data_IF_791718647129
#
_entry.id   IF_791718647129
#
_cell.length_a   1.000
_cell.length_b   1.000
_cell.length_c   1.000
_cell.angle_alpha   90.00
_cell.angle_beta   90.00
_cell.angle_gamma   90.00
#
_symmetry.space_group_name_H-M   'P 1'
#
loop_
_entity.id
_entity.type
_entity.pdbx_description
1 polymer ?
#
# COMPACT_ATOMS: atom_id res chain seq x y z
N UNK A 1 2.09 -10.33 -14.18
CA UNK A 1 0.42 -9.99 -14.96
C UNK A 1 0.82 -8.69 -15.64
N UNK A 2 0.53 -8.62 -16.82
CA UNK A 2 0.97 -7.34 -17.72
C UNK A 2 -0.65 -6.73 -17.85
N UNK A 3 -0.52 -5.85 -17.47
CA UNK A 3 -1.63 -5.08 -17.35
C UNK A 3 -2.00 -3.88 -18.59
N UNK A 4 -2.40 -4.35 -19.64
CA UNK A 4 -2.81 -3.02 -20.43
C UNK A 4 -3.62 -2.25 -19.99
N UNK A 5 -3.09 -0.76 -20.21
CA UNK A 5 -3.87 0.50 -20.40
C UNK A 5 -4.93 0.91 -21.55
N UNK A 6 -4.71 0.14 -21.81
CA UNK A 6 -6.37 -0.20 -23.44
C UNK A 6 -7.59 -0.64 -22.63
N UNK A 7 -7.79 -1.49 -21.17
CA UNK A 7 -8.49 -1.70 -20.53
C UNK A 7 -8.69 -0.62 -19.63
N UNK A 8 -8.23 0.50 -19.42
CA UNK A 8 -8.54 1.18 -17.66
C UNK A 8 -9.47 1.86 -17.71
N UNK A 9 -10.32 2.26 -18.59
CA UNK A 9 -11.76 2.79 -18.44
C UNK A 9 -12.83 1.76 -17.65
N UNK A 10 -12.80 0.31 -18.50
CA UNK A 10 -13.31 -1.01 -18.33
C UNK A 10 -12.90 -1.19 -17.05
N UNK A 11 -11.95 -1.42 -16.55
CA UNK A 11 -11.62 -1.03 -15.09
C UNK A 11 -12.03 -0.54 -13.91
N UNK A 12 -11.45 0.81 -14.59
CA UNK A 12 -12.16 1.72 -13.32
C UNK A 12 -13.88 1.52 -13.42
N UNK A 13 -15.03 1.31 -14.53
CA UNK A 13 -16.08 1.03 -14.39
C UNK A 13 -16.48 -0.49 -13.33
N UNK A 14 -15.99 -1.08 -13.44
CA UNK A 14 -15.90 -2.62 -12.81
C UNK A 14 -15.43 -2.64 -11.52
N UNK A 15 -14.44 -1.48 -11.27
CA UNK A 15 -14.31 -1.47 -9.41
C UNK A 15 -15.23 -0.39 -8.73
N UNK A 16 -15.45 0.45 -9.86
CA UNK A 16 -16.95 1.47 -9.17
C UNK A 16 -17.90 0.58 -8.58
N UNK A 17 -18.30 -0.14 -9.91
CA UNK A 17 -19.41 -1.01 -9.47
C UNK A 17 -19.31 -2.05 -8.19
N UNK A 18 -17.72 -3.04 -7.85
CA UNK A 18 -17.97 -3.73 -7.12
C UNK A 18 -18.28 -2.45 -5.86
N UNK A 19 -16.89 -1.48 -5.78
CA UNK A 19 -17.69 -0.60 -4.76
C UNK A 19 -18.61 0.17 -3.97
N UNK A 20 -19.57 -0.01 -5.16
CA UNK A 20 -21.15 0.44 -4.88
C UNK A 20 -21.99 -1.04 -4.71
N UNK A 21 -21.62 -2.07 -4.99
CA UNK A 21 -22.00 -3.62 -4.86
C UNK A 21 -21.90 -4.00 -3.33
N UNK A 22 -21.04 -3.48 -2.59
CA UNK A 22 -20.23 -3.84 -1.52
C UNK A 22 -20.39 -2.68 -0.75
N UNK A 23 -21.14 -1.48 -0.62
CA UNK A 23 -21.31 -0.45 0.23
C UNK A 23 -20.59 0.31 0.09
N UNK A 24 -19.49 0.51 -0.45
CA UNK A 24 -18.46 1.56 0.06
C UNK A 24 -19.14 3.03 -0.77
N UNK A 25 -19.22 3.65 0.23
CA UNK A 25 -19.67 4.67 0.11
C UNK A 25 -19.04 6.04 -0.40
N UNK A 26 -19.36 6.48 -1.72
CA UNK A 26 -18.24 7.41 -2.15
C UNK A 26 -18.27 8.82 -0.96
N UNK A 27 -17.64 9.42 -0.55
CA UNK A 27 -18.22 10.76 0.19
C UNK A 27 -18.25 12.07 -0.61
N UNK A 28 -19.99 12.55 -0.47
CA UNK A 28 -20.25 13.41 -1.17
C UNK A 28 -19.67 14.71 -0.84
N UNK A 29 -18.48 14.65 0.07
CA UNK A 29 -17.63 16.17 -0.22
C UNK A 29 -16.07 15.28 -0.02
N UNK A 30 -15.16 15.61 -1.67
CA UNK A 30 -13.94 15.43 -1.76
C UNK A 30 -13.50 16.36 -0.59
N UNK A 31 -12.99 16.00 0.09
CA UNK A 31 -11.61 16.33 0.70
C UNK A 31 -10.31 17.21 -0.25
N UNK A 32 -10.71 18.51 -0.39
CA UNK A 32 -9.98 19.42 -1.51
C UNK A 32 -8.57 19.68 -0.50
N UNK A 33 -7.82 18.98 -0.58
CA UNK A 33 -6.37 19.40 -0.45
C UNK A 33 -6.03 19.87 -2.13
N UNK A 34 -5.30 20.41 -2.05
CA UNK A 34 -4.43 20.73 -3.41
C UNK A 34 -3.87 19.59 -4.38
N UNK A 35 -3.69 18.87 -3.79
CA UNK A 35 -2.42 17.90 -3.86
C UNK A 35 -2.90 16.64 -3.54
N UNK A 36 -4.55 16.41 -3.21
CA UNK A 36 -4.35 15.19 -3.20
C UNK A 36 -5.57 14.64 -4.12
N UNK A 37 -5.27 13.49 -4.98
CA UNK A 37 -6.04 13.16 -5.80
C UNK A 37 -7.36 11.84 -5.42
N UNK A 38 -8.46 12.28 -4.73
CA UNK A 38 -9.39 11.29 -4.60
C UNK A 38 -9.64 10.12 -5.50
N UNK A 39 -9.73 9.13 -5.12
CA UNK A 39 -10.09 7.59 -5.71
C UNK A 39 -11.29 8.15 -6.68
N UNK A 40 -12.37 8.47 -6.74
CA UNK A 40 -13.28 8.82 -8.16
C UNK A 40 -12.80 9.56 -8.92
N UNK A 41 -12.08 10.67 -8.29
CA UNK A 41 -11.77 11.37 -9.19
C UNK A 41 -10.53 11.12 -10.36
N UNK A 42 -9.55 9.74 -9.56
CA UNK A 42 -9.06 9.17 -11.13
C UNK A 42 -9.53 8.47 -11.51
N UNK A 43 -10.37 7.82 -11.01
CA UNK A 43 -11.23 6.69 -11.92
C UNK A 43 -12.19 7.24 -12.37
N UNK A 44 -12.36 8.68 -12.48
CA UNK A 44 -13.03 9.44 -13.52
C UNK A 44 -12.56 9.80 -14.99
N UNK A 45 -11.24 10.36 -14.51
CA UNK A 45 -10.31 10.37 -15.09
C UNK A 45 -9.19 8.88 -16.30
N UNK A 46 -9.60 8.11 -15.35
CA UNK A 46 -9.20 6.87 -16.45
C UNK A 46 -10.53 6.67 -17.01
N UNK A 47 -11.50 6.86 -17.29
CA UNK A 47 -12.56 6.98 -18.30
C UNK A 47 -12.40 7.73 -19.47
N UNK A 48 -12.59 9.45 -19.07
CA UNK A 48 -12.64 10.16 -19.67
C UNK A 48 -11.33 10.44 -20.22
N UNK A 49 -10.17 9.91 -19.93
CA UNK A 49 -8.63 10.12 -20.37
C UNK A 49 -8.39 11.53 -19.79
N UNK A 50 -7.29 11.92 -19.57
CA UNK A 50 -6.15 12.66 -18.98
C UNK A 50 -6.05 14.05 -20.07
N UNK A 51 -7.48 14.89 -19.80
CA UNK A 51 -7.36 15.71 -20.74
C UNK A 51 -7.31 16.93 -20.50
N UNK A 52 -6.55 17.86 -20.98
CA UNK A 52 -5.69 19.29 -20.70
C UNK A 52 -4.45 18.95 -20.92
N UNK A 53 -3.55 20.68 -21.09
CA UNK A 53 -2.22 20.56 -21.01
C UNK A 53 -2.20 21.10 -19.60
N UNK A 54 -1.94 20.17 -18.05
CA UNK A 54 -1.26 21.07 -17.03
C UNK A 54 0.23 21.27 -17.12
N UNK A 55 0.78 22.25 -16.49
CA UNK A 55 2.23 22.37 -16.48
C UNK A 55 3.01 21.03 -15.93
N UNK A 56 1.59 20.01 -15.15
CA UNK A 56 2.59 18.83 -14.44
C UNK A 56 1.22 17.45 -13.98
N UNK A 57 1.70 16.56 -15.08
CA UNK A 57 0.53 15.40 -14.93
C UNK A 57 1.05 13.97 -14.72
N UNK A 58 2.56 14.45 -13.57
CA UNK A 58 3.08 12.90 -13.06
C UNK A 58 2.29 12.94 -12.13
N UNK A 59 1.45 13.45 -11.19
CA UNK A 59 0.80 12.90 -9.84
C UNK A 59 -0.36 12.54 -10.75
N UNK A 60 -1.14 13.24 -11.50
CA UNK A 60 -2.06 12.32 -12.04
C UNK A 60 -2.24 11.01 -12.95
N UNK A 61 -0.92 10.78 -13.76
CA UNK A 61 -0.54 9.79 -14.17
C UNK A 61 -0.20 8.65 -12.88
N UNK A 62 0.55 8.79 -11.92
CA UNK A 62 1.34 8.45 -11.21
C UNK A 62 -0.40 7.55 -10.19
N UNK A 63 -1.33 8.19 -9.71
CA UNK A 63 -2.50 8.33 -9.67
C UNK A 63 -3.30 7.17 -10.23
N UNK A 64 -3.02 7.31 -11.42
CA UNK A 64 -3.94 6.76 -12.61
C UNK A 64 -3.16 5.17 -12.25
N UNK A 65 -2.11 5.44 -12.42
CA UNK A 65 -1.47 3.95 -12.36
C UNK A 65 -1.73 3.24 -11.20
N UNK A 66 -1.57 3.69 -10.04
CA UNK A 66 -1.83 3.41 -8.43
C UNK A 66 -3.52 2.65 -8.12
N UNK A 67 -4.31 3.69 -8.96
CA UNK A 67 -5.53 3.55 -9.14
C UNK A 67 -5.95 1.68 -9.66
N UNK A 68 -5.50 2.17 -10.91
CA UNK A 68 -5.46 1.10 -11.76
C UNK A 68 -5.22 -0.16 -11.51
N UNK A 69 -3.66 -0.33 -11.25
CA UNK A 69 -2.92 -1.57 -9.94
C UNK A 69 -4.20 -2.43 -8.77
N UNK A 70 -4.61 -0.90 -7.97
CA UNK A 70 -5.05 -1.24 -6.98
C UNK A 70 -6.38 -2.41 -7.30
N UNK A 71 -6.94 -1.36 -8.58
CA UNK A 71 -8.57 -2.27 -8.87
C UNK A 71 -8.34 -3.55 -9.51
N UNK A 72 -7.30 -3.46 -10.66
CA UNK A 72 -6.69 -5.23 -10.87
C UNK A 72 -6.75 -6.15 -9.54
N UNK A 73 -5.87 -5.85 -8.56
CA UNK A 73 -5.90 -6.60 -7.87
C UNK A 73 -6.83 -7.29 -7.04
N UNK A 74 -7.61 -6.36 -6.62
CA UNK A 74 -9.33 -6.40 -5.81
C UNK A 74 -10.17 -6.71 -6.71
N UNK A 75 -10.38 -6.37 -7.99
CA UNK A 75 -11.19 -7.50 -8.59
C UNK A 75 -10.90 -9.22 -9.27
N UNK A 76 -9.45 -9.22 -9.00
CA UNK A 76 -8.65 -10.37 -9.33
C UNK A 76 -9.41 -11.37 -7.86
N UNK A 77 -9.87 -11.07 -6.67
CA UNK A 77 -10.06 -11.69 -5.63
C UNK A 77 -11.63 -11.54 -5.38
N UNK A 78 -12.46 -10.70 -6.07
CA UNK A 78 -14.07 -10.56 -5.98
C UNK A 78 -14.57 -11.69 -5.01
N UNK A 79 -14.60 -12.84 -6.39
CA UNK A 79 -14.92 -14.39 -5.82
C UNK A 79 -14.50 -14.88 -4.74
N UNK A 80 -13.65 -14.49 -3.48
CA UNK A 80 -12.93 -14.89 -2.56
C UNK A 80 -13.70 -15.09 -1.40
N UNK A 81 -13.70 -16.47 -0.64
CA UNK A 81 -14.37 -16.40 0.45
C UNK A 81 -14.55 -15.26 1.56
N UNK A 82 -13.25 -14.41 1.57
CA UNK A 82 -12.80 -14.13 2.64
C UNK A 82 -13.37 -12.49 1.82
N UNK A 83 -13.57 -12.31 1.05
CA UNK A 83 -13.26 -10.50 0.24
C UNK A 83 -14.00 -9.59 1.43
N UNK A 84 -15.11 -10.10 2.06
CA UNK A 84 -15.28 -8.70 2.38
C UNK A 84 -14.87 -8.14 3.57
N UNK A 85 -13.87 -8.99 3.83
CA UNK A 85 -12.61 -8.61 4.60
C UNK A 85 -12.14 -7.03 4.63
N UNK A 86 -12.28 -7.50 2.83
CA UNK A 86 -11.65 -5.81 2.53
C UNK A 86 -12.74 -4.80 2.30
N UNK A 87 -13.86 -5.41 2.59
CA UNK A 87 -14.23 -3.81 2.65
C UNK A 87 -14.47 -2.58 3.17
N UNK A 88 -14.34 -2.78 4.85
CA UNK A 88 -13.95 -1.58 5.69
C UNK A 88 -12.62 -0.69 5.13
N UNK A 89 -11.18 -1.77 4.29
CA UNK A 89 -10.06 -1.08 4.18
C UNK A 89 -10.41 -0.22 3.12
N UNK A 90 -11.17 -0.90 1.64
CA UNK A 90 -12.05 -0.63 0.71
C UNK A 90 -12.60 0.92 0.99
N UNK A 91 -13.04 0.86 1.72
CA UNK A 91 -13.98 2.24 2.70
C UNK A 91 -13.22 3.19 3.22
N UNK A 92 -12.05 2.82 4.22
CA UNK A 92 -10.75 3.95 4.29
C UNK A 92 -10.04 4.56 3.20
N UNK A 93 -9.85 3.75 2.05
CA UNK A 93 -9.32 4.42 1.03
C UNK A 93 -10.24 5.66 0.50
N UNK A 94 -11.61 5.40 0.30
CA UNK A 94 -12.30 6.37 -0.32
C UNK A 94 -11.85 7.87 0.53
N UNK A 95 -11.28 8.33 1.63
CA UNK A 95 -11.21 9.20 2.29
C UNK A 95 -9.96 9.61 2.23
N UNK A 96 -8.90 9.20 1.46
CA UNK A 96 -7.56 9.40 1.42
C UNK A 96 -7.05 9.39 -0.25
N UNK A 97 -5.77 9.55 -0.45
CA UNK A 97 -4.72 9.30 -1.59
C UNK A 97 -4.21 8.13 -1.46
N UNK A 98 -4.57 8.09 -2.92
CA UNK A 98 -4.31 6.20 -2.95
C UNK A 98 -2.84 6.58 -4.11
N UNK A 99 -2.12 7.01 -3.25
CA UNK A 99 -0.41 7.23 -3.90
C UNK A 99 0.12 6.98 -2.81
N UNK A 100 1.13 5.46 -3.28
CA UNK A 100 1.94 4.79 -2.20
C UNK A 100 3.26 6.17 -2.18
N UNK A 101 3.89 6.81 -2.97
CA UNK A 101 4.61 7.59 -3.56
C UNK A 101 4.66 9.08 -2.77
N UNK A 102 3.59 9.35 -2.76
CA UNK A 102 3.22 10.80 -1.88
C UNK A 102 3.10 10.23 -0.11
N UNK A 103 3.38 10.76 0.93
CA UNK A 103 3.08 11.11 2.04
C UNK A 103 1.70 12.11 2.16
N UNK A 104 0.90 11.69 2.40
CA UNK A 104 -0.22 12.48 2.49
C UNK A 104 -0.30 13.36 3.90
N UNK A 105 -0.02 14.90 3.45
CA UNK A 105 -0.69 15.58 4.64
C UNK A 105 -1.53 14.95 5.92
N UNK A 106 -1.11 14.59 7.28
CA UNK A 106 -1.98 13.92 8.38
C UNK A 106 -2.69 12.90 8.39
N UNK A 107 -2.41 11.92 7.44
CA UNK A 107 -3.55 10.95 7.66
C UNK A 107 -2.75 9.81 6.97
N UNK A 108 -1.69 9.30 8.02
CA UNK A 108 -0.88 8.17 8.11
C UNK A 108 -1.60 6.74 7.75
N UNK A 109 -2.80 6.69 8.06
CA UNK A 109 -3.47 5.18 8.37
C UNK A 109 -3.97 4.62 7.24
N UNK A 110 -4.84 5.35 6.20
CA UNK A 110 -5.07 5.67 5.22
C UNK A 110 -3.93 4.67 3.96
N UNK A 111 -2.86 5.44 4.00
CA UNK A 111 -1.10 4.81 2.98
C UNK A 111 -1.34 3.55 4.21
N UNK A 112 -0.97 3.14 4.90
CA UNK A 112 -0.77 1.69 5.82
C UNK A 112 -1.91 1.02 5.43
N UNK A 113 -3.07 0.93 4.87
CA UNK A 113 -4.36 0.45 4.79
C UNK A 113 -3.85 0.08 3.36
N UNK A 114 -3.47 0.67 2.83
CA UNK A 114 -3.16 0.54 0.92
C UNK A 114 -2.30 -0.74 1.03
N UNK A 115 -1.06 -1.15 1.87
CA UNK A 115 -0.53 -2.59 1.58
C UNK A 115 -0.94 -3.46 2.52
N UNK A 116 -1.68 -3.29 3.07
CA UNK A 116 -2.73 -4.43 3.87
C UNK A 116 -3.84 -5.02 2.58
N UNK A 117 -4.29 -4.43 2.02
CA UNK A 117 -5.20 -4.65 1.05
C UNK A 117 -4.43 -4.95 -0.30
N UNK A 118 -3.08 -4.82 -0.51
CA UNK A 118 -2.20 -5.35 -1.25
C UNK A 118 -2.02 -6.53 -1.29
N UNK A 119 -1.40 -6.54 0.24
CA UNK A 119 -1.10 -8.26 0.47
C UNK A 119 -2.04 -8.98 0.97
N UNK A 120 -2.86 -8.85 1.60
CA UNK A 120 -4.52 -9.69 1.36
C UNK A 120 -4.97 -10.57 0.13
N UNK A 121 -5.08 -9.05 -1.36
CA UNK A 121 -4.98 -9.65 -2.56
C UNK A 121 -4.44 -10.44 -3.01
N UNK A 122 -2.76 -10.65 -2.70
CA UNK A 122 -1.96 -11.15 -3.17
C UNK A 122 -1.71 -13.02 -2.34
N UNK A 123 -2.36 -12.99 -1.22
CA UNK A 123 -2.39 -14.40 -0.87
C UNK A 123 -3.76 -14.66 -0.84
N UNK A 124 -5.06 -14.05 -0.98
CA UNK A 124 -6.28 -14.03 -1.80
C UNK A 124 -6.39 -14.96 -3.03
N UNK A 125 -5.53 -13.91 -3.85
CA UNK A 125 -5.39 -14.67 -5.07
C UNK A 125 -4.44 -16.30 -5.35
N UNK A 126 -3.43 -16.08 -4.05
CA UNK A 126 -3.00 -17.80 -4.46
C UNK A 126 -4.00 -18.42 -3.22
N UNK A 127 -5.26 -18.08 -2.99
CA UNK A 127 -6.23 -19.05 -2.44
C UNK A 127 -5.70 -19.38 -1.20
N UNK A 128 -5.00 -18.27 -0.68
CA UNK A 128 -5.20 -18.40 0.80
C UNK A 128 -6.25 -17.61 1.61
N UNK A 129 -6.78 -18.22 2.57
CA UNK A 129 -7.60 -17.40 4.01
C UNK A 129 -7.03 -16.46 4.25
N UNK A 130 -7.73 -15.84 4.55
CA UNK A 130 -7.16 -14.37 5.37
C UNK A 130 -8.09 -13.61 6.00
N UNK A 131 -7.45 -13.44 7.37
CA UNK A 131 -8.18 -12.22 8.70
C UNK A 131 -7.20 -11.01 8.78
N UNK A 132 -8.15 -9.64 8.34
CA UNK A 132 -7.50 -8.64 8.61
C UNK A 132 -7.69 -7.74 9.64
N UNK A 133 -6.75 -6.78 10.34
CA UNK A 133 -7.10 -5.90 11.70
C UNK A 133 -7.97 -5.14 11.19
N UNK A 134 -9.11 -4.66 11.87
CA UNK A 134 -10.20 -3.96 11.47
C UNK A 134 -9.83 -2.55 11.34
N UNK A 135 -9.22 -1.64 10.15
CA UNK A 135 -8.74 0.11 10.01
C UNK A 135 -9.01 1.06 11.03
N UNK A 136 -10.15 0.92 11.59
CA UNK A 136 -10.93 1.97 12.71
C UNK A 136 -11.37 0.97 13.86
N UNK A 137 -11.71 0.04 14.03
CA UNK A 137 -11.66 -0.52 15.46
C UNK A 137 -10.83 -1.12 15.96
N UNK A 138 -9.34 -1.45 15.44
CA UNK A 138 -8.32 -2.21 15.81
C UNK A 138 -7.54 -1.27 17.09
N UNK A 139 -7.57 -1.91 18.00
CA UNK A 139 -6.27 -1.32 19.07
C UNK A 139 -5.03 -0.70 18.84
N UNK A 140 -4.80 -1.70 17.66
CA UNK A 140 -3.51 -1.56 16.89
C UNK A 140 -2.43 -2.22 17.49
N UNK A 141 -2.80 -3.08 18.14
CA UNK A 141 -1.98 -4.48 18.75
C UNK A 141 -2.25 -5.74 18.25
N UNK A 142 -2.89 -6.16 17.32
CA UNK A 142 -2.96 -7.23 16.44
C UNK A 142 -2.14 -6.82 15.10
N UNK A 143 -1.76 -8.15 14.15
CA UNK A 143 -1.27 -8.14 13.29
C UNK A 143 -1.89 -7.55 12.10
N UNK A 144 -1.44 -6.99 11.58
CA UNK A 144 -2.05 -6.29 10.43
C UNK A 144 -2.81 -7.37 8.93
N UNK A 145 -2.21 -8.59 8.66
CA UNK A 145 -2.63 -9.23 8.21
C UNK A 145 -2.58 -10.79 8.70
N UNK A 146 -3.33 -11.89 8.70
CA UNK A 146 -3.24 -12.79 9.00
C UNK A 146 -3.84 -13.60 7.78
N UNK A 147 -2.65 -14.92 7.39
CA UNK A 147 -2.68 -16.08 6.63
C UNK A 147 -3.46 -17.47 7.71
N UNK A 148 -4.28 -17.59 6.67
CA UNK A 148 -5.11 -19.40 7.50
C UNK A 148 -4.90 -19.99 6.93
N UNK A 149 -4.76 -21.38 8.18
CA UNK A 149 -4.99 -22.91 7.29
C UNK A 149 -5.67 -23.50 7.99
N UNK A 150 -6.64 -23.83 7.03
CA UNK A 150 -8.29 -24.47 7.92
C UNK A 150 -8.83 -23.70 8.71
N UNK A 151 -8.91 -22.49 8.95
CA UNK A 151 -9.01 -21.58 9.87
C UNK A 151 -8.25 -20.85 11.20
N UNK A 152 -7.66 -21.40 10.95
CA UNK A 152 -6.22 -21.28 12.05
C UNK A 152 -5.27 -20.32 11.90
N UNK A 153 -4.51 -19.39 12.23
CA UNK A 153 -3.20 -18.53 12.54
C UNK A 153 -2.15 -19.51 11.88
N UNK A 154 -2.10 -19.44 10.79
CA UNK A 154 -0.73 -19.43 9.98
C UNK A 154 0.37 -19.42 10.31
N UNK A 155 0.46 -17.84 9.33
CA UNK A 155 1.31 -16.60 9.46
C UNK A 155 0.85 -15.50 9.59
N UNK A 156 1.26 -14.42 10.19
CA UNK A 156 1.11 -13.22 10.54
C UNK A 156 1.96 -11.77 10.13
N UNK A 157 1.40 -11.13 9.72
CA UNK A 157 2.29 -9.83 9.23
C UNK A 157 1.80 -8.56 9.63
N UNK A 158 2.93 -7.95 10.10
CA UNK A 158 2.89 -6.90 10.69
C UNK A 158 3.62 -5.75 9.90
N UNK A 159 2.85 -4.64 9.24
CA UNK A 159 3.39 -4.05 8.30
C UNK A 159 3.83 -2.32 9.18
N UNK A 160 5.03 -1.87 8.82
CA UNK A 160 5.89 -1.09 9.54
C UNK A 160 6.43 0.05 8.56
N UNK A 161 5.26 1.40 8.57
CA UNK A 161 5.58 2.61 7.68
C UNK A 161 7.19 3.48 7.99
N UNK A 162 8.10 2.80 7.26
CA UNK A 162 9.42 3.87 7.89
C UNK A 162 9.82 5.04 7.38
N UNK A 163 9.30 5.98 8.23
CA UNK A 163 9.43 7.66 7.71
C UNK A 163 10.79 7.96 8.19
N UNK A 164 11.42 7.63 9.38
CA UNK A 164 12.36 8.55 10.11
C UNK A 164 13.79 7.60 9.65
N UNK A 165 14.80 8.13 9.55
CA UNK A 165 16.22 7.83 9.14
C UNK A 165 16.82 6.80 10.53
N UNK A 166 16.38 7.19 11.20
CA UNK A 166 16.75 7.06 13.13
C UNK A 166 16.48 5.82 12.93
N UNK A 167 17.93 5.08 13.41
CA UNK A 167 17.79 4.04 14.03
C UNK A 167 16.96 2.92 15.16
N UNK A 168 16.57 4.04 15.93
CA UNK A 168 15.52 3.63 17.22
C UNK A 168 14.26 3.07 16.90
N UNK A 169 13.71 4.48 15.94
CA UNK A 169 12.46 4.24 15.52
C UNK A 169 12.27 2.95 14.91
N UNK A 170 13.38 2.55 14.15
CA UNK A 170 13.26 1.52 13.27
C UNK A 170 13.00 0.02 14.16
N UNK A 171 14.45 -0.05 15.27
CA UNK A 171 13.65 -0.45 16.42
C UNK A 171 12.94 -0.80 17.06
N UNK A 172 12.03 0.16 17.25
CA UNK A 172 10.40 0.33 18.15
C UNK A 172 9.66 -0.18 17.36
N UNK A 173 9.75 -0.06 15.94
CA UNK A 173 8.75 -0.75 14.92
C UNK A 173 8.69 -2.37 14.85
N UNK A 174 10.16 -2.59 14.92
CA UNK A 174 10.67 -4.00 15.15
C UNK A 174 10.13 -4.56 16.12
N UNK A 175 10.18 -3.84 17.30
CA UNK A 175 9.76 -4.92 18.57
C UNK A 175 8.13 -4.89 18.50
N UNK A 176 7.63 -3.57 18.27
CA UNK A 176 5.89 -3.24 17.99
C UNK A 176 5.55 -4.61 17.16
N UNK A 177 6.23 -4.75 15.86
CA UNK A 177 6.02 -5.55 14.84
C UNK A 177 5.74 -6.44 15.91
N UNK A 178 6.54 -7.45 16.08
CA UNK A 178 7.19 -8.96 16.85
C UNK A 178 6.07 -9.06 17.62
N UNK A 179 5.45 -7.90 18.52
CA UNK A 179 4.28 -8.35 19.78
C UNK A 179 3.49 -8.16 19.43
N UNK A 180 2.96 -7.72 18.47
CA UNK A 180 1.60 -7.67 17.44
C UNK A 180 1.90 -9.37 16.79
N UNK A 181 2.72 -9.66 16.44
CA UNK A 181 2.83 -11.39 15.83
C UNK A 181 2.63 -12.42 16.96
N UNK A 182 3.53 -11.87 18.19
CA UNK A 182 3.82 -13.06 18.80
C UNK A 182 1.95 -13.24 19.84
N UNK A 183 1.27 -12.09 19.39
CA UNK A 183 -0.29 -12.21 20.15
C UNK A 183 -1.21 -12.54 19.43
N UNK A 184 -1.13 -12.89 18.04
CA UNK A 184 -1.64 -13.40 17.45
C UNK A 184 -2.20 -15.12 17.43
N UNK A 185 -1.13 -15.86 18.11
CA UNK A 185 -1.01 -17.42 18.18
C UNK A 185 -0.71 -18.28 16.75
N UNK A 186 0.19 -16.96 15.99
CA UNK A 186 0.20 -17.57 14.35
C UNK A 186 1.58 -18.24 14.73
N UNK A 187 1.41 -19.64 13.77
CA UNK A 187 3.04 -20.16 14.37
C UNK A 187 4.00 -19.56 13.22
N UNK A 188 4.04 -18.47 12.42
CA UNK A 188 5.20 -17.88 11.66
C UNK A 188 4.61 -16.42 11.64
N UNK A 189 5.54 -15.30 11.73
CA UNK A 189 5.71 -14.25 11.52
C UNK A 189 6.51 -13.66 10.63
N UNK A 190 6.37 -12.65 10.24
CA UNK A 190 6.66 -11.34 9.44
C UNK A 190 6.49 -10.18 9.93
N UNK A 191 7.31 -9.03 10.34
CA UNK A 191 7.56 -8.13 10.22
C UNK A 191 7.75 -7.33 9.23
N UNK A 192 7.37 -6.40 8.58
CA UNK A 192 7.51 -5.54 6.83
C UNK A 192 7.49 -4.70 7.12
N UNK A 193 8.98 -4.26 6.35
CA UNK A 193 8.96 -2.17 6.70
C UNK A 193 8.88 -1.72 5.02
N UNK A 194 7.47 -0.74 5.15
CA UNK A 194 6.95 -0.30 4.02
C UNK A 194 8.57 1.17 3.86
N UNK A 195 9.39 1.29 2.85
CA UNK A 195 9.91 2.25 2.41
C UNK A 195 9.64 3.04 1.60
N UNK A 196 8.56 2.68 1.21
CA UNK A 196 7.88 3.61 0.05
C UNK A 196 8.48 5.27 0.21
N UNK A 197 7.88 5.77 1.39
CA UNK A 197 7.53 7.39 1.43
C UNK A 197 8.62 7.96 1.87
N UNK A 198 9.97 6.95 1.42
CA UNK A 198 11.60 7.76 1.28
C UNK A 198 12.14 7.54 0.06
N UNK A 199 11.23 6.99 -1.03
CA UNK A 199 11.32 6.91 -2.49
C UNK A 199 10.75 7.84 -2.63
N UNK A 200 11.07 9.87 -2.81
CA UNK A 200 10.36 10.50 -3.39
C UNK A 200 10.46 10.46 -4.96
N UNK A 201 9.10 10.44 -5.23
CA UNK A 201 8.81 10.68 -6.74
C UNK A 201 9.76 11.06 -7.43
N UNK A 202 9.79 12.76 -7.31
CA UNK A 202 10.79 14.12 -7.69
C UNK A 202 11.89 13.45 -8.28
N UNK A 203 12.36 11.90 -7.18
CA UNK A 203 13.82 11.54 -7.87
C UNK A 203 13.79 10.40 -8.32
N UNK A 204 12.62 9.96 -8.65
CA UNK A 204 12.68 8.80 -9.73
C UNK A 204 11.58 9.45 -11.43
N UNK A 205 11.46 10.55 -11.13
CA UNK A 205 10.77 11.14 -12.50
C UNK A 205 10.73 12.55 -11.65
N UNK A 206 11.85 13.44 -12.21
CA UNK A 206 12.27 14.98 -11.82
C UNK A 206 11.30 15.72 -12.77
N UNK A 207 10.73 16.91 -12.63
CA UNK A 207 9.94 17.34 -13.68
C UNK A 207 10.68 18.34 -15.07
N UNK A 208 9.78 17.83 -15.96
CA UNK A 208 10.22 18.31 -17.36
C UNK A 208 11.47 16.66 -18.00
N UNK A 209 11.75 15.72 -17.04
CA UNK A 209 11.98 14.77 -17.56
C UNK A 209 11.43 13.95 -18.22
N UNK A 210 11.92 13.53 -19.16
CA UNK A 210 10.85 12.46 -20.11
C UNK A 210 11.34 11.05 -20.13
N UNK A 211 11.07 9.60 -19.78
CA UNK A 211 11.81 8.48 -20.21
C UNK A 211 11.37 8.06 -20.94
N UNK A 212 11.47 7.31 -22.23
CA UNK A 212 11.89 6.56 -23.34
C UNK A 212 10.99 4.96 -22.98
N UNK A 213 11.78 5.04 -22.02
CA UNK A 213 11.77 3.36 -20.85
C UNK A 213 11.66 3.18 -19.53
N UNK A 214 10.43 2.36 -19.45
CA UNK A 214 9.94 2.54 -18.18
C UNK A 214 11.27 1.97 -17.24
N UNK A 215 12.16 1.43 -17.67
CA UNK A 215 13.41 0.25 -17.23
C UNK A 215 14.16 1.65 -16.48
N UNK A 216 14.28 2.73 -16.37
CA UNK A 216 15.17 3.79 -16.19
C UNK A 216 14.61 4.50 -15.10
N UNK A 217 13.50 4.62 -14.80
CA UNK A 217 12.99 4.78 -13.13
C UNK A 217 12.91 3.81 -12.62
N UNK A 218 12.44 2.60 -13.05
CA UNK A 218 12.66 1.32 -12.18
C UNK A 218 13.84 1.04 -11.72
N UNK A 219 15.50 1.09 -12.25
CA UNK A 219 16.50 1.23 -12.01
C UNK A 219 16.88 1.97 -10.75
N UNK A 220 16.53 3.77 -10.97
CA UNK A 220 16.63 4.66 -9.95
C UNK A 220 16.24 3.95 -8.82
N UNK A 221 14.55 3.51 -8.65
CA UNK A 221 14.01 3.35 -7.78
C UNK A 221 14.74 1.94 -7.08
N UNK A 222 15.33 0.85 -7.20
CA UNK A 222 16.08 -0.05 -7.13
C UNK A 222 17.11 0.15 -6.11
N UNK A 223 18.09 0.82 -7.26
CA UNK A 223 18.98 1.47 -6.68
C UNK A 223 18.76 2.33 -5.03
N UNK A 224 18.03 3.36 -5.28
CA UNK A 224 17.92 3.60 -3.93
C UNK A 224 17.45 2.32 -2.75
N UNK A 225 16.38 1.71 -3.32
CA UNK A 225 15.82 0.67 -2.51
C UNK A 225 17.54 -0.60 -2.06
N UNK A 226 17.93 -0.64 -2.70
CA UNK A 226 19.53 -1.20 -2.65
C UNK A 226 20.46 -0.41 -1.55
N UNK A 227 20.35 1.02 -1.31
CA UNK A 227 21.24 1.33 -0.30
C UNK A 227 20.27 1.45 0.25
N UNK A 228 18.95 2.12 0.87
CA UNK A 228 18.52 1.71 2.10
C UNK A 228 18.30 0.19 2.54
N UNK A 229 18.42 -1.16 1.95
CA UNK A 229 18.68 -1.70 2.73
C UNK A 229 20.33 -2.55 3.17
N UNK A 230 20.79 -1.66 2.40
CA UNK A 230 22.27 -1.64 3.04
C UNK A 230 22.55 -1.07 4.24
N UNK A 231 22.18 0.28 4.53
CA UNK A 231 22.03 1.38 5.56
C UNK A 231 21.32 0.67 6.77
N UNK A 232 20.13 -0.11 6.75
CA UNK A 232 19.02 -0.74 7.45
C UNK A 232 19.63 -2.40 7.71
N UNK A 233 20.96 -2.72 7.19
CA UNK A 233 21.76 -4.44 7.66
C UNK A 233 22.67 -3.88 8.08
N UNK A 234 23.26 -2.45 7.62
CA UNK A 234 24.85 -2.44 8.80
C UNK A 234 24.43 -1.60 10.16
N UNK A 235 23.17 -1.28 10.35
CA UNK A 235 22.46 -0.65 11.82
C UNK A 235 22.21 -1.69 11.91
N UNK A 236 21.23 -2.97 11.88
CA UNK A 236 21.23 -4.22 12.79
C UNK A 236 22.29 -5.08 13.12
N UNK A 237 23.44 -4.89 12.21
CA UNK A 237 24.74 -5.48 12.63
C UNK A 237 25.22 -5.22 13.71
N UNK A 238 25.48 -4.00 14.23
CA UNK A 238 25.79 -3.01 15.01
C UNK A 238 25.46 -3.40 16.41
N UNK A 239 23.67 -3.52 16.42
CA UNK A 239 23.38 -3.32 17.69
C UNK A 239 23.16 -4.93 17.82
N UNK A 240 23.35 -5.91 16.88
CA UNK A 240 22.93 -7.72 17.66
C UNK A 240 24.64 -7.64 18.46
N UNK A 241 26.16 -6.57 17.85
CA UNK A 241 27.26 -7.14 18.28
C UNK A 241 27.26 -6.72 19.66
N UNK A 242 26.43 -5.25 19.97
CA UNK A 242 26.53 -5.18 21.37
C UNK A 242 25.90 -5.58 22.14
N UNK A 243 24.60 -6.71 21.95
CA UNK A 243 23.71 -7.48 22.77
C UNK A 243 24.06 -8.67 22.88
N UNK A 244 25.49 -8.88 22.32
CA UNK A 244 25.89 -10.39 22.53
C UNK A 244 27.19 -10.28 23.55
N UNK A 245 27.46 -9.17 24.21
CA UNK A 245 28.43 -8.57 25.23
C UNK A 245 28.07 -8.27 26.85
N UNK A 246 26.45 -8.08 26.55
CA UNK A 246 25.73 -8.32 27.58
C UNK A 246 25.43 -9.18 28.63
#
# INVERSE_FOLDING_TARGET
MQVQLEDASRLADRFEALLEAKGVSIPAHALTGADMLPLWHVLKKLREGFNGIPDDLRNEYSAGIAVHDLAAKVLAVEGHPNFDMLVPHLQMLTQGAVHLTQEPPGNADVYNNLIEIYWACLLMANGVEVDLDHPVHSPGNNPDVIALDQGNPARAYAFKTVRSPHTQNLMDHLIKGVEQIERSGANEGIVAFQLTPRILQANLWPKGKYYIDWRYPAAIALELLNQMITLLSGVTRTNCTELSEL
#
